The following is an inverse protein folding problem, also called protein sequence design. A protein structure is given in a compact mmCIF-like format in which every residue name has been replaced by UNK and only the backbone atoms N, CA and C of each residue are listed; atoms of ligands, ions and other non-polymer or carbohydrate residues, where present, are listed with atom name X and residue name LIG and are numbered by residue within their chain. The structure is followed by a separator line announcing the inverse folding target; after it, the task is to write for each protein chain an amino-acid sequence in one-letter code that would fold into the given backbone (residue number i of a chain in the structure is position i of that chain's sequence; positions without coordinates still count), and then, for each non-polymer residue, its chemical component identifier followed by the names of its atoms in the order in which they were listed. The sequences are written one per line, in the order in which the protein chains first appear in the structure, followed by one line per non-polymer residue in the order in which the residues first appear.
data_IF_104137517301
#
_entry.id   IF_104137517301
#
_cell.length_a   1.000
_cell.length_b   1.000
_cell.length_c   1.000
_cell.angle_alpha   90.00
_cell.angle_beta   90.00
_cell.angle_gamma   90.00
#
_symmetry.space_group_name_H-M   'P 1'
#
loop_
_entity.id
_entity.type
_entity.pdbx_description
1 polymer ?
#
# COMPACT_ATOMS: atom_id res chain seq x y z
N UNK A 1 21.36 -22.98 28.69
CA UNK A 1 20.67 -21.69 28.51
C UNK A 1 21.04 -20.73 27.26
N UNK A 2 20.34 -21.18 26.08
CA UNK A 2 20.48 -20.69 25.03
C UNK A 2 19.60 -19.46 25.19
N UNK A 3 20.01 -18.41 24.60
CA UNK A 3 19.19 -16.98 25.03
C UNK A 3 18.40 -16.69 23.40
N UNK A 4 17.04 -16.59 23.70
CA UNK A 4 16.01 -16.86 22.72
C UNK A 4 16.24 -15.42 22.28
N UNK A 5 16.62 -15.36 21.47
CA UNK A 5 16.58 -13.77 20.39
C UNK A 5 15.67 -13.79 19.60
N UNK A 6 14.39 -13.10 20.53
CA UNK A 6 13.37 -12.66 20.03
C UNK A 6 13.32 -12.16 18.26
N UNK A 7 12.33 -13.02 18.14
CA UNK A 7 12.17 -13.12 16.95
C UNK A 7 11.93 -11.28 16.55
N UNK A 8 12.28 -10.31 16.46
CA UNK A 8 11.62 -9.12 15.77
C UNK A 8 10.97 -9.51 14.53
N UNK A 9 9.38 -9.32 15.41
CA UNK A 9 8.32 -8.95 14.62
C UNK A 9 8.44 -8.21 13.47
N UNK A 10 8.75 -8.46 12.01
CA UNK A 10 8.98 -7.54 10.98
C UNK A 10 7.89 -6.48 11.19
N UNK A 11 7.89 -4.95 11.29
CA UNK A 11 7.05 -4.44 11.24
C UNK A 11 6.10 -5.14 10.17
N UNK A 12 4.35 -4.69 10.83
CA UNK A 12 3.78 -4.55 9.80
C UNK A 12 4.24 -3.74 8.45
N UNK A 13 4.31 -4.20 7.17
CA UNK A 13 4.50 -3.14 6.03
C UNK A 13 4.20 -2.05 5.96
N UNK A 14 4.53 -1.12 5.82
CA UNK A 14 3.98 0.03 6.76
C UNK A 14 4.81 1.11 5.74
N UNK A 15 3.96 2.16 4.92
CA UNK A 15 4.13 3.38 3.97
C UNK A 15 4.44 4.56 5.03
N UNK A 16 5.53 5.18 4.75
CA UNK A 16 6.00 6.22 5.46
C UNK A 16 5.01 7.36 4.84
N UNK A 17 4.11 8.45 5.62
CA UNK A 17 3.55 9.51 5.03
C UNK A 17 4.53 10.42 5.41
N UNK A 18 4.33 11.68 4.43
CA UNK A 18 5.45 12.93 5.12
C UNK A 18 4.17 14.30 5.02
N UNK A 19 3.68 15.02 5.85
CA UNK A 19 2.51 15.73 5.81
C UNK A 19 3.24 17.09 6.28
N UNK A 20 2.19 18.23 5.63
CA UNK A 20 2.53 19.70 6.40
C UNK A 20 1.33 19.72 7.46
N UNK A 21 1.80 19.96 8.89
CA UNK A 21 -0.07 20.14 9.40
C UNK A 21 0.31 22.03 10.40
N UNK A 22 -0.89 22.30 10.75
CA UNK A 22 -0.85 24.09 10.93
C UNK A 22 -0.15 23.79 12.54
N UNK A 23 0.54 25.13 12.63
CA UNK A 23 1.54 24.87 13.97
C UNK A 23 0.39 25.34 15.11
N UNK A 24 -0.77 25.22 15.06
CA UNK A 24 -1.75 25.31 16.28
C UNK A 24 -2.47 23.80 16.82
N UNK A 25 -2.73 23.29 15.35
CA UNK A 25 -3.28 21.42 15.24
C UNK A 25 -1.82 21.13 16.07
N UNK A 26 -0.59 20.70 15.53
CA UNK A 26 0.73 20.62 16.07
C UNK A 26 1.01 20.59 17.57
N UNK A 27 0.73 22.24 18.30
CA UNK A 27 0.54 22.40 19.72
C UNK A 27 -0.43 21.05 20.09
N UNK A 28 -1.31 21.08 19.80
CA UNK A 28 -3.06 20.38 20.29
C UNK A 28 -2.36 18.99 20.55
N UNK A 29 -1.59 18.22 19.80
CA UNK A 29 -0.88 17.22 19.51
C UNK A 29 -0.64 16.85 20.55
N UNK A 30 0.85 17.99 20.60
CA UNK A 30 1.91 17.38 21.67
C UNK A 30 1.20 17.81 22.80
N UNK A 31 0.50 18.66 23.64
CA UNK A 31 -0.62 18.53 24.73
C UNK A 31 -1.09 17.49 24.91
N UNK A 32 -2.02 16.85 24.02
CA UNK A 32 -2.65 15.11 24.44
C UNK A 32 -1.46 13.96 24.09
N UNK A 33 -0.44 14.37 23.67
CA UNK A 33 0.80 13.26 24.23
C UNK A 33 1.43 13.76 25.07
N UNK A 34 1.71 14.77 26.23
CA UNK A 34 2.44 15.16 27.43
C UNK A 34 1.29 14.95 27.86
N UNK A 35 -0.16 14.91 28.06
CA UNK A 35 -0.95 14.76 28.82
C UNK A 35 -1.16 12.90 29.15
N UNK A 36 -0.48 12.25 28.26
CA UNK A 36 -0.69 11.17 28.34
C UNK A 36 -1.93 9.97 27.45
N UNK A 37 -2.70 10.97 26.79
CA UNK A 37 -3.61 10.22 25.85
C UNK A 37 -3.55 9.78 24.83
N UNK A 38 -1.76 9.73 24.46
CA UNK A 38 -1.29 8.86 23.59
C UNK A 38 -0.09 8.52 23.86
N UNK A 39 0.44 7.81 23.46
CA UNK A 39 2.16 7.29 23.80
C UNK A 39 2.84 8.32 22.90
N UNK A 40 2.68 9.00 21.43
CA UNK A 40 3.37 9.75 20.55
C UNK A 40 2.56 10.19 19.41
N UNK A 41 3.21 11.15 18.68
CA UNK A 41 2.70 11.65 17.16
C UNK A 41 1.78 11.09 16.23
N UNK A 42 3.27 9.53 15.99
CA UNK A 42 2.37 8.65 15.25
C UNK A 42 1.32 8.21 15.71
N UNK A 43 1.04 7.64 16.73
CA UNK A 43 0.07 7.14 17.54
C UNK A 43 -1.31 8.06 17.88
N UNK A 44 -1.18 8.69 17.88
CA UNK A 44 -2.29 10.39 17.53
C UNK A 44 -2.85 10.28 16.12
N UNK A 45 -1.98 9.99 14.99
CA UNK A 45 -2.20 10.46 13.58
C UNK A 45 -2.58 9.11 13.06
N UNK A 46 -2.37 7.73 13.51
CA UNK A 46 -2.55 6.75 13.49
C UNK A 46 -4.22 6.24 13.46
N UNK A 47 -4.61 6.78 15.02
CA UNK A 47 -5.90 6.52 15.73
C UNK A 47 -6.44 7.87 14.69
N UNK A 48 -6.51 8.88 14.39
CA UNK A 48 -7.13 9.94 13.44
C UNK A 48 -7.78 9.70 12.07
N UNK A 49 -6.72 8.68 11.68
CA UNK A 49 -6.67 8.29 10.09
C UNK A 49 -7.78 6.89 10.33
N UNK A 50 -7.43 6.22 11.77
CA UNK A 50 -8.75 5.09 11.51
C UNK A 50 -10.13 5.86 11.74
N UNK A 51 -9.85 6.80 12.85
CA UNK A 51 -11.29 7.07 13.38
C UNK A 51 -12.01 7.68 11.86
N UNK A 52 -11.33 8.72 11.11
CA UNK A 52 -12.20 8.74 10.24
C UNK A 52 -12.41 7.67 8.79
N UNK A 53 -11.87 6.67 8.38
CA UNK A 53 -12.11 6.03 7.78
C UNK A 53 -13.31 5.26 8.17
N UNK A 54 -13.12 4.66 9.50
CA UNK A 54 -14.36 4.32 9.69
C UNK A 54 -15.75 4.99 10.15
N UNK A 55 -15.61 6.34 10.13
CA UNK A 55 -16.45 7.44 9.77
C UNK A 55 -17.06 7.52 8.39
N UNK A 56 -16.42 6.92 7.48
CA UNK A 56 -16.26 6.91 6.29
C UNK A 56 -17.09 5.21 5.68
N UNK A 57 -16.64 4.46 6.16
CA UNK A 57 -16.55 2.78 5.67
C UNK A 57 -17.86 2.71 5.23
N UNK A 58 -18.98 2.92 5.27
CA UNK A 58 -20.15 2.56 4.28
C UNK A 58 -19.47 2.98 2.74
N UNK A 59 -19.34 4.39 2.27
CA UNK A 59 -19.10 4.90 1.34
C UNK A 59 -18.04 4.49 0.60
N UNK A 60 -16.90 4.06 1.56
CA UNK A 60 -15.49 3.18 0.89
C UNK A 60 -16.12 2.07 0.37
N UNK A 61 -16.87 1.31 1.03
CA UNK A 61 -17.41 -0.41 0.87
C UNK A 61 -18.08 -0.41 -0.58
N UNK A 62 -19.11 0.92 -0.77
CA UNK A 62 -19.44 0.61 -1.94
C UNK A 62 -18.79 1.25 -3.02
N UNK A 63 -17.99 1.73 -2.74
CA UNK A 63 -16.76 2.35 -4.04
C UNK A 63 -15.95 1.36 -4.22
N UNK A 64 -15.44 0.86 -3.30
CA UNK A 64 -15.11 -0.84 -3.41
C UNK A 64 -15.53 -1.72 -4.50
N UNK A 65 -16.71 -1.88 -4.24
CA UNK A 65 -17.92 -2.54 -5.04
C UNK A 65 -17.82 -2.21 -6.57
N UNK A 66 -18.41 -1.01 -6.57
CA UNK A 66 -18.48 -0.12 -7.78
C UNK A 66 -17.13 -0.35 -8.87
N UNK A 67 -16.25 0.13 -8.06
CA UNK A 67 -14.77 0.18 -9.17
C UNK A 67 -13.94 -1.03 -9.26
N UNK A 68 -14.47 -2.97 -8.50
CA UNK A 68 -13.64 -3.89 -8.47
C UNK A 68 -12.58 -4.11 -7.64
N UNK A 69 -12.22 -3.03 -6.87
CA UNK A 69 -11.12 -2.90 -6.24
C UNK A 69 -10.82 -4.54 -5.60
N UNK A 70 -9.62 -5.26 -5.66
CA UNK A 70 -9.24 -5.76 -4.65
C UNK A 70 -8.31 -4.86 -3.69
N UNK A 71 -8.79 -5.16 -2.41
CA UNK A 71 -8.45 -4.97 -0.78
C UNK A 71 -7.22 -6.05 -0.72
N UNK A 72 -6.18 -4.82 0.15
CA UNK A 72 -5.02 -5.98 0.94
C UNK A 72 -3.65 -5.59 -0.15
N UNK A 73 -2.98 -6.45 0.43
CA UNK A 73 -1.84 -6.20 -0.10
C UNK A 73 -1.33 -7.59 -1.17
N UNK A 74 -0.82 -7.43 -2.74
CA UNK A 74 -0.87 -7.86 -3.69
C UNK A 74 0.44 -8.23 -4.08
N UNK A 75 1.16 -9.36 -4.22
CA UNK A 75 2.36 -9.94 -4.91
C UNK A 75 2.32 -10.24 -6.01
N UNK A 76 3.16 -9.91 -7.04
CA UNK A 76 2.69 -10.14 -8.56
C UNK A 76 4.52 -10.70 -8.48
N UNK A 77 4.70 -12.38 -8.51
CA UNK A 77 6.73 -12.47 -8.95
C UNK A 77 6.40 -12.98 -10.37
N UNK A 78 7.48 -13.09 -10.73
CA UNK A 78 8.09 -13.76 -12.24
C UNK A 78 7.25 -14.84 -12.57
N UNK A 79 7.34 -15.93 -11.98
CA UNK A 79 6.48 -17.11 -12.19
C UNK A 79 5.09 -16.83 -12.43
N UNK A 80 4.20 -15.96 -11.29
CA UNK A 80 3.07 -15.90 -11.99
C UNK A 80 2.59 -14.86 -13.06
N UNK A 81 3.36 -14.22 -13.50
CA UNK A 81 3.39 -13.07 -14.84
C UNK A 81 3.54 -13.91 -16.06
N UNK A 82 4.81 -15.05 -16.12
CA UNK A 82 5.26 -16.16 -16.78
C UNK A 82 3.91 -17.07 -17.26
N UNK A 83 3.51 -17.59 -16.29
CA UNK A 83 2.17 -18.03 -16.24
C UNK A 83 1.18 -17.51 -17.22
N UNK A 84 0.85 -16.46 -16.32
CA UNK A 84 -0.41 -15.21 -17.51
C UNK A 84 0.09 -15.47 -18.88
N UNK A 85 1.26 -15.08 -19.32
CA UNK A 85 1.83 -14.97 -20.47
C UNK A 85 1.95 -16.07 -21.37
N UNK A 86 2.03 -17.58 -20.84
CA UNK A 86 1.77 -18.34 -21.04
C UNK A 86 0.63 -18.88 -21.36
N UNK A 87 -0.42 -18.63 -21.09
CA UNK A 87 -2.08 -18.22 -21.19
C UNK A 87 -2.58 -17.50 -21.68
N UNK A 88 -1.81 -16.66 -22.71
CA UNK A 88 -2.11 -15.85 -23.79
C UNK A 88 -3.00 -14.65 -22.76
N UNK A 89 -2.83 -14.42 -21.64
CA UNK A 89 -3.84 -13.34 -21.02
C UNK A 89 -3.01 -11.93 -20.55
N UNK A 90 -3.77 -11.29 -20.01
CA UNK A 90 -3.28 -9.83 -19.57
C UNK A 90 -4.19 -9.60 -18.15
N UNK A 91 -3.41 -9.11 -17.12
CA UNK A 91 -4.27 -8.82 -15.86
C UNK A 91 -4.05 -7.41 -15.82
N UNK A 92 -5.40 -7.14 -15.21
CA UNK A 92 -5.70 -5.74 -14.93
C UNK A 92 -5.92 -5.66 -13.63
N UNK A 93 -4.72 -4.85 -13.34
CA UNK A 93 -4.83 -4.63 -11.28
C UNK A 93 -5.37 -3.35 -10.91
N UNK A 94 -6.32 -3.73 -9.81
CA UNK A 94 -7.13 -2.54 -9.33
C UNK A 94 -7.22 -3.15 -7.54
N UNK A 95 -6.40 -2.40 -7.14
CA UNK A 95 -5.80 -2.50 -5.61
C UNK A 95 -6.08 -1.60 -4.95
N UNK A 96 -6.73 -1.90 -3.45
CA UNK A 96 -6.71 -0.75 -3.04
C UNK A 96 -5.73 -1.51 -1.50
N UNK A 97 -5.40 -0.81 -1.25
CA UNK A 97 -3.70 -1.11 -0.53
C UNK A 97 -2.49 -1.28 -1.27
N UNK A 98 -1.49 -2.19 -1.14
CA UNK A 98 -0.45 -2.41 -1.70
C UNK A 98 -0.33 -3.22 -3.17
N UNK A 99 0.16 -2.66 -4.52
CA UNK A 99 0.53 -3.42 -5.00
C UNK A 99 1.98 -3.73 -5.60
N UNK A 100 2.80 -4.70 -5.21
CA UNK A 100 4.05 -5.25 -5.04
C UNK A 100 4.54 -6.16 -6.44
N UNK A 101 5.27 -5.88 -7.20
CA UNK A 101 6.07 -6.43 -8.50
C UNK A 101 7.77 -6.70 -8.40
N UNK A 102 7.75 -8.30 -7.83
CA UNK A 102 9.12 -8.75 -7.75
C UNK A 102 9.91 -8.20 -8.62
N UNK A 103 11.26 -7.55 -8.19
CA UNK A 103 12.18 -6.57 -8.59
C UNK A 103 12.92 -7.45 -9.68
N UNK A 104 13.11 -9.09 -9.82
CA UNK A 104 13.53 -9.47 -10.42
C UNK A 104 12.60 -9.49 -12.27
N UNK A 105 11.21 -9.11 -11.86
CA UNK A 105 10.36 -8.81 -13.67
C UNK A 105 11.10 -8.05 -14.74
N UNK A 106 10.97 -8.55 -15.77
CA UNK A 106 11.69 -7.80 -16.64
C UNK A 106 10.10 -6.75 -17.44
N UNK A 107 10.99 -5.53 -18.04
CA UNK A 107 10.09 -4.28 -18.01
C UNK A 107 9.36 -4.95 -19.27
N UNK A 108 9.71 -6.15 -20.24
CA UNK A 108 9.25 -6.71 -21.32
C UNK A 108 7.73 -7.27 -20.52
N UNK A 109 8.14 -8.51 -19.74
CA UNK A 109 7.49 -9.56 -19.57
C UNK A 109 6.14 -8.74 -18.61
N UNK A 110 6.49 -7.73 -17.88
CA UNK A 110 5.73 -6.87 -17.16
C UNK A 110 4.55 -6.39 -18.34
N UNK A 111 5.23 -5.72 -19.66
CA UNK A 111 4.26 -4.80 -20.33
C UNK A 111 3.79 -5.89 -21.50
N UNK A 112 4.01 -6.95 -21.53
CA UNK A 112 3.18 -8.01 -22.14
C UNK A 112 2.14 -8.79 -21.31
N UNK A 113 2.31 -8.53 -20.03
CA UNK A 113 1.33 -9.45 -19.04
C UNK A 113 0.60 -8.64 -18.13
N UNK A 114 0.61 -7.27 -18.10
CA UNK A 114 -0.42 -6.34 -17.37
C UNK A 114 -1.06 -5.55 -18.22
N UNK A 115 -2.11 -5.83 -18.62
CA UNK A 115 -2.94 -4.82 -18.81
C UNK A 115 -3.02 -3.05 -18.39
N UNK A 116 -3.49 -3.39 -17.16
CA UNK A 116 -4.13 -2.07 -16.83
C UNK A 116 -3.42 -1.82 -15.33
N UNK A 117 -3.03 -0.97 -14.49
CA UNK A 117 -2.63 -0.45 -13.08
C UNK A 117 -3.48 0.31 -12.27
N UNK A 118 -4.22 -0.20 -11.41
CA UNK A 118 -5.12 1.26 -10.75
C UNK A 118 -4.62 0.38 -9.18
N UNK A 119 -3.95 1.64 -8.60
CA UNK A 119 -3.29 1.74 -6.90
C UNK A 119 -3.80 2.42 -6.23
N UNK A 120 -5.01 2.37 -5.11
CA UNK A 120 -5.07 3.11 -4.63
C UNK A 120 -4.31 2.93 -2.97
N UNK A 121 -3.33 3.62 -2.94
CA UNK A 121 -2.26 3.26 -2.04
C UNK A 121 -1.17 3.29 -2.79
N UNK A 122 -0.07 2.25 -2.56
CA UNK A 122 1.42 1.80 -2.78
C UNK A 122 1.54 1.28 -3.56
N UNK A 123 2.26 1.39 -5.40
CA UNK A 123 3.06 0.27 -6.29
C UNK A 123 4.00 0.41 -5.63
N UNK A 124 4.57 -0.49 -5.62
CA UNK A 124 5.94 -1.29 -5.53
C UNK A 124 6.54 -2.23 -6.73
N UNK A 125 7.99 -1.65 -7.37
CA UNK A 125 8.35 -2.27 -8.58
C UNK A 125 9.57 -1.61 -8.64
N UNK A 126 10.59 -2.22 -9.97
CA UNK A 126 11.37 -1.77 -10.17
C UNK A 126 11.33 -0.55 -10.65
N UNK A 127 12.57 -0.14 -11.13
CA UNK A 127 12.35 1.68 -11.86
C UNK A 127 11.88 1.50 -12.89
N UNK A 128 12.67 0.19 -13.86
CA UNK A 128 12.42 0.02 -15.32
C UNK A 128 10.96 -0.54 -15.25
N UNK A 129 10.53 -1.24 -14.64
CA UNK A 129 8.75 -1.63 -14.93
C UNK A 129 8.15 -0.84 -14.68
N UNK A 130 8.32 0.09 -13.52
CA UNK A 130 7.38 1.62 -13.35
C UNK A 130 7.38 2.20 -14.40
N UNK A 131 8.83 2.93 -14.81
CA UNK A 131 8.81 3.15 -16.25
C UNK A 131 8.04 2.95 -17.88
N UNK A 132 8.51 1.23 -18.07
CA UNK A 132 7.58 0.79 -19.13
C UNK A 132 5.79 0.13 -18.51
N UNK A 133 5.63 0.64 -17.41
CA UNK A 133 4.25 0.26 -17.30
C UNK A 133 3.45 2.13 -17.40
N UNK A 134 4.25 3.09 -17.21
CA UNK A 134 3.57 4.55 -17.02
C UNK A 134 2.42 5.07 -17.67
N UNK A 135 2.47 4.30 -19.10
CA UNK A 135 1.16 4.79 -19.47
C UNK A 135 -0.09 3.77 -19.70
N UNK A 136 0.30 2.64 -18.72
CA UNK A 136 -0.62 1.47 -18.26
C UNK A 136 -1.28 2.30 -16.56
N UNK A 137 -0.02 2.76 -16.16
CA UNK A 137 -1.00 3.53 -14.79
C UNK A 137 -1.98 4.45 -14.60
N UNK A 138 -2.93 4.73 -13.96
CA UNK A 138 -4.10 5.25 -13.28
C UNK A 138 -3.81 5.75 -12.03
#
# INVERSE_FOLDING_TARGET
MADLHKLRERPPEAEKITINVGYVDLGHIDLLVREGFYSNRTDFIRTAIRNQLGAHADAVKQSIVRNTLDLGLRHYSREDLETVKAAGRRLRIHVLGLASIAEDVTPELARETIESITVLGALQASKSVKAALQDRIS
#
